data_IF_863233182847
#
_entry.id   IF_863233182847
#
_cell.length_a   1.000
_cell.length_b   1.000
_cell.length_c   1.000
_cell.angle_alpha   90.00
_cell.angle_beta   90.00
_cell.angle_gamma   90.00
#
_symmetry.space_group_name_H-M   'P 1'
#
loop_
_entity.id
_entity.type
_entity.pdbx_description
1 polymer ?
#
# COMPACT_ATOMS: atom_id res chain seq x y z
N UNK A 1 29.60 -29.59 15.05
CA UNK A 1 29.27 -28.18 15.72
C UNK A 1 28.18 -28.09 14.18
N UNK A 2 27.05 -29.00 14.36
CA UNK A 2 25.68 -28.89 13.80
C UNK A 2 24.15 -28.78 14.11
N UNK A 3 24.56 -27.77 15.33
CA UNK A 3 22.99 -27.32 16.10
C UNK A 3 22.90 -25.54 15.46
N UNK A 4 23.39 -24.69 14.80
CA UNK A 4 23.48 -23.57 15.04
C UNK A 4 22.82 -23.07 13.19
N UNK A 5 22.31 -23.37 12.93
CA UNK A 5 21.47 -23.31 11.36
C UNK A 5 20.36 -23.57 10.89
N UNK A 6 19.47 -24.30 12.22
CA UNK A 6 18.64 -24.69 11.55
C UNK A 6 17.12 -23.48 12.16
N UNK A 7 17.82 -22.35 13.09
CA UNK A 7 16.66 -21.43 13.43
C UNK A 7 16.52 -19.67 12.93
N UNK A 8 17.75 -19.67 12.16
CA UNK A 8 17.83 -18.48 10.91
C UNK A 8 16.81 -18.68 9.76
N UNK A 9 16.03 -19.68 9.72
CA UNK A 9 14.78 -20.10 8.10
C UNK A 9 13.65 -20.00 8.69
N UNK A 10 13.51 -20.02 10.09
CA UNK A 10 11.81 -20.23 10.46
C UNK A 10 11.44 -18.51 10.76
N UNK A 11 12.34 -17.34 10.55
CA UNK A 11 12.11 -16.48 11.08
C UNK A 11 11.57 -15.80 9.52
N UNK A 12 11.68 -15.97 8.47
CA UNK A 12 11.45 -15.55 7.34
C UNK A 12 10.54 -15.99 6.55
N UNK A 13 9.72 -16.87 7.43
CA UNK A 13 8.35 -18.01 7.23
C UNK A 13 7.18 -17.19 8.11
N UNK A 14 6.90 -16.46 8.90
CA UNK A 14 6.00 -15.81 9.72
C UNK A 14 5.44 -14.75 8.98
N UNK A 15 6.25 -14.16 7.73
CA UNK A 15 4.83 -12.64 7.56
C UNK A 15 3.80 -13.07 6.23
N UNK A 16 3.25 -14.52 6.46
CA UNK A 16 2.22 -14.93 6.39
C UNK A 16 0.97 -14.07 7.07
N UNK A 17 0.55 -12.97 6.72
CA UNK A 17 -0.86 -12.83 7.10
C UNK A 17 -1.02 -11.99 8.09
N UNK A 18 -0.38 -11.24 8.21
CA UNK A 18 -0.46 -9.63 9.72
C UNK A 18 -1.03 -8.44 8.53
N UNK A 19 -2.17 -8.16 8.66
CA UNK A 19 -3.39 -7.41 7.94
C UNK A 19 -2.34 -6.08 7.72
N UNK A 20 -2.55 -5.12 6.81
CA UNK A 20 -1.75 -4.43 6.82
C UNK A 20 -2.67 -2.89 7.47
N UNK A 21 -2.10 -3.08 8.99
CA UNK A 21 -3.47 -2.10 10.00
C UNK A 21 -2.71 -0.49 9.99
N UNK A 22 -1.50 -0.34 9.79
CA UNK A 22 -1.05 1.20 9.67
C UNK A 22 -0.28 1.58 8.52
N UNK A 23 -0.30 2.92 8.25
CA UNK A 23 0.90 3.33 7.09
C UNK A 23 2.08 2.80 7.61
N UNK A 24 2.48 2.67 8.42
CA UNK A 24 4.02 2.01 8.94
C UNK A 24 4.18 0.36 8.21
N UNK A 25 3.11 -0.29 8.60
CA UNK A 25 3.00 -1.38 7.92
C UNK A 25 3.19 -1.72 6.05
N UNK A 26 2.56 -1.06 5.94
CA UNK A 26 2.20 -0.71 4.70
C UNK A 26 3.23 -0.43 3.61
N UNK A 27 4.50 0.94 4.36
CA UNK A 27 5.37 1.11 3.81
C UNK A 27 6.33 -0.03 3.91
N UNK A 28 6.89 -0.58 5.01
CA UNK A 28 7.15 -1.99 5.22
C UNK A 28 6.48 -3.08 4.34
N UNK A 29 5.53 -3.43 3.56
CA UNK A 29 4.96 -4.18 2.93
C UNK A 29 5.79 -3.69 1.15
N UNK A 30 5.84 -2.07 1.51
CA UNK A 30 5.74 -1.69 -0.25
C UNK A 30 7.02 -1.97 -0.59
N UNK A 31 8.01 -1.94 0.48
CA UNK A 31 9.52 -2.00 0.54
C UNK A 31 9.55 -3.37 0.12
N UNK A 32 9.06 -4.39 1.13
CA UNK A 32 9.33 -5.71 0.30
C UNK A 32 8.89 -6.74 -0.57
N UNK A 33 7.81 -6.00 -1.06
CA UNK A 33 7.24 -6.06 -2.87
C UNK A 33 8.40 -5.42 -3.64
N UNK A 34 9.48 -4.58 -3.48
CA UNK A 34 10.64 -3.47 -4.30
C UNK A 34 10.17 -2.10 -4.46
N UNK A 35 8.68 -2.10 -4.22
CA UNK A 35 8.71 -0.41 -4.17
C UNK A 35 9.43 0.25 -3.40
N UNK A 36 10.02 1.31 -3.54
CA UNK A 36 10.38 2.34 -3.00
C UNK A 36 9.62 3.70 -3.02
N UNK A 37 9.45 3.97 -2.16
CA UNK A 37 8.47 4.94 -1.76
C UNK A 37 9.55 6.16 -0.79
N UNK A 38 9.49 7.39 -1.52
CA UNK A 38 10.17 8.50 -1.67
C UNK A 38 9.24 9.91 -1.25
N UNK A 39 9.74 11.14 -0.90
CA UNK A 39 9.05 12.16 -0.76
C UNK A 39 7.66 12.31 0.26
N UNK A 40 7.83 11.55 1.24
CA UNK A 40 6.66 11.25 2.19
C UNK A 40 6.03 12.99 2.71
N UNK A 41 4.83 13.11 2.02
CA UNK A 41 3.80 14.42 2.62
C UNK A 41 2.88 14.07 3.14
N UNK A 42 2.48 14.52 4.62
CA UNK A 42 0.95 14.02 4.80
C UNK A 42 -0.23 14.86 4.32
N UNK A 43 -1.38 14.31 3.77
CA UNK A 43 -2.63 14.77 3.34
C UNK A 43 -3.52 15.20 4.23
N UNK A 44 -3.55 16.53 4.86
CA UNK A 44 -4.26 16.92 5.97
C UNK A 44 -5.48 17.22 5.22
N UNK A 45 -5.82 17.07 4.13
CA UNK A 45 -7.40 17.20 3.75
C UNK A 45 -8.19 16.71 3.78
N UNK A 46 -7.61 15.34 3.48
CA UNK A 46 -8.26 13.71 3.76
C UNK A 46 -9.05 13.76 4.37
N UNK A 47 -10.51 13.86 4.12
CA UNK A 47 -11.30 13.77 5.22
C UNK A 47 -11.82 11.87 5.00
N UNK A 48 -11.76 11.44 4.61
CA UNK A 48 -12.40 9.99 4.59
C UNK A 48 -11.54 8.69 5.11
N UNK A 49 -10.13 9.39 5.53
CA UNK A 49 -9.16 8.08 6.13
C UNK A 49 -8.57 9.12 7.24
N UNK A 50 -8.22 8.86 8.29
CA UNK A 50 -8.17 9.68 9.45
C UNK A 50 -6.65 9.98 9.32
N UNK A 51 -5.60 9.15 8.83
CA UNK A 51 -4.47 9.69 8.02
C UNK A 51 -3.81 9.16 6.89
N UNK A 52 -3.16 9.72 5.93
CA UNK A 52 -3.09 10.03 4.77
C UNK A 52 -1.70 11.10 4.57
N UNK A 53 -0.94 9.65 3.67
CA UNK A 53 0.31 9.98 3.04
C UNK A 53 0.72 10.11 1.45
N UNK A 54 1.28 10.63 1.07
CA UNK A 54 1.81 10.72 -0.69
C UNK A 54 2.56 10.44 -0.54
N UNK A 55 3.03 9.42 -1.79
CA UNK A 55 4.81 9.65 -1.80
C UNK A 55 5.06 9.30 -3.39
N UNK A 56 6.51 8.92 -3.59
CA UNK A 56 6.27 9.00 -5.14
C UNK A 56 7.66 7.48 -5.09
N UNK A 57 7.19 6.70 -5.96
CA UNK A 57 8.02 5.94 -6.84
C UNK A 57 8.43 6.09 -8.30
N UNK A 58 9.78 6.64 -8.09
CA UNK A 58 10.12 7.31 -9.46
C UNK A 58 9.20 8.33 -10.12
N UNK A 59 8.63 8.17 -10.71
CA UNK A 59 7.49 8.87 -11.80
C UNK A 59 6.03 8.53 -11.09
N UNK A 60 5.82 7.44 -10.43
CA UNK A 60 4.47 7.28 -9.93
C UNK A 60 4.35 7.43 -9.01
N UNK A 61 2.99 8.29 -8.61
CA UNK A 61 2.40 8.78 -6.93
C UNK A 61 1.64 7.32 -6.48
N UNK A 62 2.41 7.43 -5.02
CA UNK A 62 1.55 6.52 -4.29
C UNK A 62 0.40 7.45 -2.80
N UNK A 63 -0.14 6.94 -2.88
CA UNK A 63 -1.05 7.62 -1.97
C UNK A 63 -1.13 6.30 -0.93
N UNK A 64 -1.27 6.08 0.25
CA UNK A 64 -1.43 5.46 1.49
C UNK A 64 -2.26 6.27 2.55
N UNK A 65 -4.00 5.72 2.26
CA UNK A 65 -5.01 5.81 2.77
C UNK A 65 -4.70 4.99 4.18
N UNK A 66 -4.67 5.32 5.42
CA UNK A 66 -5.18 4.61 6.50
C UNK A 66 -6.76 4.51 7.10
N UNK A 67 -7.59 4.06 6.79
CA UNK A 67 -8.98 4.05 7.35
C UNK A 67 -8.59 3.33 8.73
N UNK A 68 -10.12 4.16 9.45
CA UNK A 68 -10.68 3.17 10.71
C UNK A 68 -11.20 2.21 10.62
N UNK A 69 -11.74 1.65 9.50
CA UNK A 69 -12.42 -0.21 9.51
C UNK A 69 -11.67 -0.60 7.95
N UNK A 70 -11.75 -1.81 7.93
CA UNK A 70 -12.14 -2.73 6.41
C UNK A 70 -12.91 -2.36 5.62
N UNK A 71 -14.05 -2.31 6.75
CA UNK A 71 -15.38 -1.96 5.87
C UNK A 71 -15.14 -0.87 5.55
N UNK A 72 -14.71 0.52 5.65
CA UNK A 72 -14.57 1.94 4.98
C UNK A 72 -13.48 1.77 4.24
N UNK A 73 -12.32 1.47 3.90
CA UNK A 73 -11.55 0.99 2.80
C UNK A 73 -12.54 0.75 1.57
N UNK A 74 -12.52 0.10 1.79
CA UNK A 74 -13.99 -1.12 0.85
C UNK A 74 -15.26 -0.35 -0.09
N UNK A 75 -15.48 0.25 1.05
CA UNK A 75 -16.62 1.39 0.53
C UNK A 75 -16.03 2.58 0.00
N UNK A 76 -15.32 3.10 0.18
CA UNK A 76 -14.49 3.72 -0.36
C UNK A 76 -14.25 3.62 -1.82
N UNK A 77 -13.25 2.61 -1.81
CA UNK A 77 -13.05 2.13 -2.69
C UNK A 77 -14.16 1.91 -4.03
N UNK A 78 -15.38 1.25 -3.85
CA UNK A 78 -16.74 1.23 -4.47
C UNK A 78 -17.22 2.25 -5.29
N UNK A 79 -17.25 3.63 -4.41
CA UNK A 79 -17.57 4.56 -4.54
C UNK A 79 -17.18 5.32 -5.54
N UNK A 80 -15.66 5.10 -5.03
CA UNK A 80 -14.39 5.95 -6.10
C UNK A 80 -14.42 5.49 -7.44
N UNK A 81 -14.42 3.95 -7.78
CA UNK A 81 -14.27 3.00 -8.91
C UNK A 81 -15.62 3.30 -9.78
N UNK A 82 -16.52 3.76 -9.55
CA UNK A 82 -17.66 4.08 -10.20
C UNK A 82 -17.48 5.43 -10.78
N UNK A 83 -16.62 5.99 -10.34
CA UNK A 83 -16.71 7.68 -10.80
C UNK A 83 -15.76 7.73 -11.81
N UNK A 84 -16.34 8.47 -13.10
CA UNK A 84 -15.89 8.27 -14.48
C UNK A 84 -14.45 9.18 -14.65
N UNK A 85 -13.82 9.90 -13.55
CA UNK A 85 -12.88 11.22 -13.30
C UNK A 85 -11.82 10.37 -12.54
N UNK A 86 -11.75 9.58 -12.10
CA UNK A 86 -10.10 8.92 -11.54
C UNK A 86 -9.80 8.12 -12.08
N UNK A 87 -8.49 7.66 -12.79
CA UNK A 87 -7.96 7.08 -13.52
C UNK A 87 -7.03 6.07 -12.34
N UNK A 88 -6.86 6.62 -11.13
CA UNK A 88 -6.36 6.04 -9.88
C UNK A 88 -6.84 4.81 -9.43
N UNK A 89 -5.60 3.88 -9.66
CA UNK A 89 -5.80 2.14 -9.05
C UNK A 89 -5.71 2.20 -7.47
N UNK A 90 -6.81 1.71 -7.34
CA UNK A 90 -7.12 2.15 -5.60
C UNK A 90 -6.89 0.26 -5.35
N UNK A 91 -5.98 0.02 -4.30
CA UNK A 91 -5.48 -1.69 -3.93
C UNK A 91 -6.12 -1.73 -2.42
N UNK A 92 -6.84 -2.20 -1.67
CA UNK A 92 -7.32 -2.50 -0.11
C UNK A 92 -6.40 -3.96 0.16
N UNK A 93 -5.96 -3.67 1.37
CA UNK A 93 -5.63 -4.47 2.44
C UNK A 93 -6.25 -3.99 3.57
N UNK A 94 -6.90 -4.60 3.96
CA UNK A 94 -7.67 -4.77 5.32
C UNK A 94 -8.01 -2.90 5.26
N UNK A 95 -7.96 -2.02 6.68
CA UNK A 95 -8.20 -0.70 6.76
C UNK A 95 -7.03 0.13 5.57
N UNK A 96 -6.36 -0.16 4.67
CA UNK A 96 -5.23 0.69 4.30
C UNK A 96 -5.72 0.11 2.98
N UNK A 97 -5.76 1.74 2.37
CA UNK A 97 -5.62 1.47 0.83
C UNK A 97 -4.30 1.87 -0.02
N UNK A 98 -4.18 1.54 -0.99
CA UNK A 98 -2.82 2.44 -1.68
C UNK A 98 -3.54 2.88 -3.28
N UNK A 99 -3.59 4.16 -2.96
CA UNK A 99 -4.10 4.76 -4.45
C UNK A 99 -2.89 5.45 -5.40
N UNK A 100 -2.37 4.81 -6.59
CA UNK A 100 -1.87 4.22 -7.87
C UNK A 100 -1.72 5.11 -9.05
N UNK A 101 -0.96 6.88 -9.22
CA UNK A 101 -1.52 7.29 -10.39
C UNK A 101 -0.17 7.60 -11.06
N UNK A 102 -0.68 8.63 -12.02
CA UNK A 102 0.43 8.93 -12.21
C UNK A 102 1.59 8.29 -13.80
N UNK A 103 2.85 8.64 -13.55
CA UNK A 103 3.95 7.75 -13.98
C UNK A 103 3.56 7.21 -15.89
N UNK A 104 4.12 6.72 -16.19
CA UNK A 104 3.63 5.97 -17.52
C UNK A 104 3.19 4.89 -16.83
N UNK A 105 2.55 4.01 -18.13
CA UNK A 105 1.43 2.73 -18.17
C UNK A 105 2.16 1.93 -17.87
N UNK A 106 3.14 1.75 -18.29
CA UNK A 106 4.17 0.57 -17.80
C UNK A 106 4.59 0.53 -16.58
N UNK A 107 5.23 1.54 -15.88
CA UNK A 107 5.76 1.69 -14.49
C UNK A 107 4.74 1.87 -13.28
N UNK A 108 3.39 2.34 -13.49
CA UNK A 108 2.44 2.11 -12.77
C UNK A 108 1.64 0.75 -12.72
N UNK A 109 1.81 0.43 -13.46
CA UNK A 109 1.32 -1.37 -13.81
C UNK A 109 2.01 -2.31 -12.76
N UNK A 110 3.33 -2.03 -13.23
CA UNK A 110 4.57 -2.64 -12.27
C UNK A 110 4.08 -2.38 -10.50
N UNK A 111 4.07 -0.89 -10.44
CA UNK A 111 4.10 -0.63 -9.28
C UNK A 111 2.43 -1.06 -8.31
N UNK A 112 1.85 -1.19 -9.19
CA UNK A 112 -0.08 -2.02 -8.99
C UNK A 112 -0.11 -3.13 -8.67
N UNK A 113 0.92 -4.02 -9.64
CA UNK A 113 1.19 -5.66 -9.58
C UNK A 113 1.95 -5.86 -8.35
N UNK A 114 2.87 -4.98 -7.98
CA UNK A 114 3.80 -5.51 -6.72
C UNK A 114 2.60 -5.50 -5.31
N UNK A 115 1.69 -4.39 -5.46
CA UNK A 115 1.08 -3.65 -4.32
C UNK A 115 -0.31 -4.88 -4.27
N UNK A 116 -1.00 -5.55 -5.25
CA UNK A 116 -1.68 -6.35 -5.39
C UNK A 116 -1.82 -7.59 -3.77
N UNK A 117 -2.63 -8.35 -3.16
CA UNK A 117 -2.73 -8.94 -2.65
C UNK A 117 -2.02 -10.88 -2.74
#
# INVERSE_FOLDING_TARGET
>A
MLRMLFIVIALSAIACSKGLDTIESAEAFAKSRGVVLAEKTEDTKQAVAPRCFDYRSGEVYVGILQFNTAEAAKAYKEVMDQSPLSSEQKIVHGPIMFMVAEGSDSERQKVVAALQP
#
